data_IF_683560828566
#
_entry.id   IF_683560828566
#
_cell.length_a   1.000
_cell.length_b   1.000
_cell.length_c   1.000
_cell.angle_alpha   90.00
_cell.angle_beta   90.00
_cell.angle_gamma   90.00
#
_symmetry.space_group_name_H-M   'P 1'
#
loop_
_entity.id
_entity.type
_entity.pdbx_description
1 polymer ?
#
# COMPACT_ATOMS: atom_id res chain seq x y z
N UNK A 1 16.91 32.99 -27.07
CA UNK A 1 16.17 32.93 -26.09
C UNK A 1 15.60 31.54 -26.10
N UNK A 2 16.52 30.51 -26.33
CA UNK A 2 16.01 29.00 -26.62
C UNK A 2 16.65 27.86 -25.82
N UNK A 3 17.85 28.02 -25.31
CA UNK A 3 18.76 27.25 -24.65
C UNK A 3 18.57 27.44 -22.59
N UNK A 4 17.98 27.18 -22.77
CA UNK A 4 17.58 27.62 -20.68
C UNK A 4 16.45 26.18 -20.50
N UNK A 5 15.43 26.69 -21.29
CA UNK A 5 14.25 25.14 -21.56
C UNK A 5 14.46 24.33 -21.42
N UNK A 6 15.32 23.31 -22.34
CA UNK A 6 15.70 22.03 -22.75
C UNK A 6 16.64 21.51 -21.78
N UNK A 7 17.42 21.73 -21.14
CA UNK A 7 18.67 21.38 -20.44
C UNK A 7 17.91 21.01 -18.96
N UNK A 8 17.21 21.54 -18.49
CA UNK A 8 16.38 21.22 -17.15
C UNK A 8 15.65 19.93 -17.22
N UNK A 9 15.30 19.65 -18.86
CA UNK A 9 14.75 17.94 -18.66
C UNK A 9 15.38 17.16 -18.65
N UNK A 10 16.39 17.29 -19.62
CA UNK A 10 17.56 16.05 -19.49
C UNK A 10 17.76 15.42 -18.58
N UNK A 11 18.31 16.30 -17.74
CA UNK A 11 18.79 16.19 -16.17
C UNK A 11 17.97 15.74 -15.11
N UNK A 12 16.60 16.03 -15.18
CA UNK A 12 15.83 15.25 -14.32
C UNK A 12 15.19 14.07 -15.05
N UNK A 13 15.34 13.61 -16.30
CA UNK A 13 15.11 12.15 -16.90
C UNK A 13 16.20 11.17 -16.72
N UNK A 14 17.63 11.50 -16.17
CA UNK A 14 18.90 10.52 -15.60
C UNK A 14 18.50 10.31 -14.51
N UNK A 15 18.02 11.46 -13.53
CA UNK A 15 18.10 10.94 -12.29
C UNK A 15 16.61 10.54 -11.68
N UNK A 16 15.83 10.37 -12.62
CA UNK A 16 14.30 9.73 -12.83
C UNK A 16 14.73 8.22 -13.11
N UNK A 17 15.48 8.00 -14.21
CA UNK A 17 16.27 6.55 -14.43
C UNK A 17 16.81 5.98 -13.54
N UNK A 18 17.92 6.37 -13.17
CA UNK A 18 18.73 6.06 -11.84
C UNK A 18 17.71 5.71 -10.81
N UNK A 19 16.78 6.40 -9.88
CA UNK A 19 15.65 6.36 -9.30
C UNK A 19 14.65 5.25 -9.31
N UNK A 20 14.33 5.24 -10.72
CA UNK A 20 13.61 4.08 -10.69
C UNK A 20 14.11 2.67 -11.21
N UNK A 21 15.66 2.36 -11.76
CA UNK A 21 16.34 1.30 -11.71
C UNK A 21 16.74 0.70 -10.52
N UNK A 22 16.86 1.40 -9.36
CA UNK A 22 17.12 1.24 -8.00
C UNK A 22 15.78 0.83 -7.35
N UNK A 23 14.80 1.29 -7.93
CA UNK A 23 13.30 0.46 -7.56
C UNK A 23 12.54 -1.01 -8.19
N UNK A 24 13.50 -1.51 -9.22
CA UNK A 24 13.08 -2.08 -9.42
C UNK A 24 12.70 -3.87 -10.08
N UNK A 25 13.66 -4.15 -8.81
CA UNK A 25 13.68 -5.95 -8.81
C UNK A 25 12.90 -6.47 -7.50
N UNK A 26 12.37 -6.04 -6.19
CA UNK A 26 11.40 -6.06 -5.37
C UNK A 26 10.50 -5.59 -5.43
N UNK A 27 10.29 -4.51 -5.39
CA UNK A 27 9.13 -3.42 -5.18
C UNK A 27 7.75 -3.42 -5.69
N UNK A 28 7.76 -4.32 -7.19
CA UNK A 28 6.42 -4.09 -7.66
C UNK A 28 5.27 -4.99 -7.70
N UNK A 29 6.13 -6.46 -7.30
CA UNK A 29 5.42 -7.36 -6.81
C UNK A 29 5.20 -7.07 -5.01
N UNK A 30 5.46 -6.78 -4.29
CA UNK A 30 5.58 -6.96 -2.89
C UNK A 30 4.58 -5.42 -2.26
N UNK A 31 4.48 -4.86 -3.54
CA UNK A 31 3.51 -3.22 -3.40
C UNK A 31 2.36 -4.08 -4.16
N UNK A 32 2.14 -4.89 -4.58
CA UNK A 32 0.92 -5.59 -4.93
C UNK A 32 0.43 -6.43 -4.32
N UNK A 33 0.77 -7.01 -3.67
CA UNK A 33 0.58 -8.11 -2.47
C UNK A 33 0.41 -7.18 -1.70
N UNK A 34 0.60 -6.16 -1.16
CA UNK A 34 0.33 -4.88 0.51
C UNK A 34 -1.09 -4.52 -0.06
N UNK A 35 -1.64 -4.13 -1.60
CA UNK A 35 -1.93 -3.28 -1.86
C UNK A 35 -3.54 -4.24 -1.86
N UNK A 36 -3.35 -5.55 -2.31
CA UNK A 36 -4.42 -6.46 -2.37
C UNK A 36 -4.92 -6.92 -0.67
N UNK A 37 -3.75 -7.08 -0.06
CA UNK A 37 -4.00 -7.21 1.27
C UNK A 37 -5.20 -5.99 2.20
N UNK A 38 -4.68 -5.08 1.50
CA UNK A 38 -5.39 -3.57 2.43
C UNK A 38 -6.69 -3.50 1.44
N UNK A 39 -7.12 -4.00 0.52
CA UNK A 39 -8.08 -3.80 -0.15
C UNK A 39 -9.11 -4.64 0.35
N UNK A 40 -8.78 -6.10 0.41
CA UNK A 40 -9.46 -7.30 1.11
C UNK A 40 -9.96 -6.76 2.06
N UNK A 41 -9.07 -6.01 3.39
CA UNK A 41 -9.24 -5.67 4.95
C UNK A 41 -10.43 -4.79 4.59
N UNK A 42 -10.29 -3.58 3.70
CA UNK A 42 -11.36 -3.06 3.52
C UNK A 42 -12.42 -3.39 3.25
N UNK A 43 -12.71 -4.61 2.19
CA UNK A 43 -13.91 -5.28 1.89
C UNK A 43 -14.31 -5.72 2.69
N UNK A 44 -13.97 -5.84 4.50
CA UNK A 44 -14.16 -6.44 5.53
C UNK A 44 -13.48 -7.86 6.14
N UNK A 45 -12.73 -8.59 4.76
CA UNK A 45 -12.16 -9.89 4.70
C UNK A 45 -11.39 -9.90 6.24
N UNK A 46 -11.64 -11.40 6.67
CA UNK A 46 -10.77 -11.45 7.99
C UNK A 46 -9.11 -11.75 7.89
N UNK A 47 -8.10 -11.81 8.36
CA UNK A 47 -6.51 -11.99 8.15
C UNK A 47 -6.39 -13.05 7.65
N UNK A 48 -6.87 -13.90 7.81
CA UNK A 48 -6.97 -15.93 7.66
C UNK A 48 -7.45 -15.66 6.67
N UNK A 49 -8.64 -15.03 5.66
CA UNK A 49 -9.06 -14.82 4.44
C UNK A 49 -8.28 -13.97 3.64
N UNK A 50 -7.27 -12.96 4.12
CA UNK A 50 -6.52 -12.42 3.15
C UNK A 50 -5.34 -13.20 2.98
N UNK A 51 -4.35 -13.93 4.00
CA UNK A 51 -3.73 -14.81 4.15
C UNK A 51 -3.67 -15.85 3.08
N UNK A 52 -5.40 -16.29 2.78
CA UNK A 52 -5.15 -17.40 1.65
C UNK A 52 -5.60 -16.85 0.39
N UNK A 53 -5.91 -15.48 0.12
CA UNK A 53 -5.78 -14.97 -1.18
C UNK A 53 -4.94 -14.98 -1.57
N UNK A 54 -4.05 -13.77 -0.69
CA UNK A 54 -2.28 -13.32 -0.96
C UNK A 54 -1.49 -14.20 -0.83
N UNK A 55 -1.07 -15.14 0.01
CA UNK A 55 0.03 -16.62 -0.33
C UNK A 55 0.63 -16.01 1.06
N UNK A 56 0.29 -14.85 2.28
CA UNK A 56 1.38 -15.16 2.82
C UNK A 56 1.33 -15.98 3.97
N UNK A 57 2.75 -16.47 4.24
CA UNK A 57 2.72 -17.91 4.92
C UNK A 57 2.44 -16.96 7.01
N UNK A 58 2.62 -15.70 7.31
CA UNK A 58 2.30 -14.94 8.61
C UNK A 58 1.14 -14.35 8.66
N UNK A 59 0.26 -14.36 9.71
CA UNK A 59 -0.26 -13.24 10.21
C UNK A 59 0.14 -11.87 10.09
N UNK A 60 1.33 -12.13 11.06
CA UNK A 60 1.76 -10.46 11.30
C UNK A 60 2.85 -9.62 9.98
N UNK A 61 2.66 -10.39 9.12
CA UNK A 61 2.86 -9.64 7.92
C UNK A 61 1.37 -8.95 7.05
N UNK A 62 0.43 -9.75 7.43
CA UNK A 62 -0.89 -9.22 7.06
C UNK A 62 -1.48 -8.28 7.92
N UNK A 63 -1.26 -8.13 9.19
CA UNK A 63 -1.59 -7.57 10.66
C UNK A 63 -0.96 -6.58 10.20
N UNK A 64 -0.20 -6.09 9.54
CA UNK A 64 1.01 -5.06 9.59
C UNK A 64 0.25 -4.32 8.16
N UNK A 65 -0.17 -4.79 7.25
CA UNK A 65 -0.77 -4.16 6.27
C UNK A 65 -1.97 -3.54 6.40
N UNK A 66 -2.58 -4.42 6.92
CA UNK A 66 -4.16 -4.11 7.58
C UNK A 66 -4.53 -2.97 9.29
N UNK A 67 -3.57 -3.12 9.42
CA UNK A 67 -3.86 -2.13 11.02
C UNK A 67 -4.46 -0.88 10.78
N UNK A 68 -4.20 -0.45 10.18
CA UNK A 68 -4.55 0.74 10.00
C UNK A 68 -6.23 0.69 9.13
N UNK A 69 -6.37 -0.14 8.61
CA UNK A 69 -7.89 -0.43 7.86
C UNK A 69 -8.81 -0.98 9.39
N UNK A 70 -8.27 -2.06 9.90
CA UNK A 70 -8.87 -2.35 11.00
C UNK A 70 -9.47 -1.39 11.90
N UNK A 71 -7.95 -0.55 12.30
CA UNK A 71 -8.10 0.80 13.57
C UNK A 71 -9.48 1.67 13.05
N UNK A 72 -9.46 2.00 11.94
CA UNK A 72 -10.78 2.86 11.26
C UNK A 72 -12.29 1.98 11.55
N UNK A 73 -12.16 0.89 11.04
CA UNK A 73 -13.25 -0.29 11.37
C UNK A 73 -13.80 0.17 12.86
N UNK A 74 -12.77 -0.67 13.40
CA UNK A 74 -13.07 -0.48 14.90
C UNK A 74 -13.47 1.25 15.48
N UNK A 75 -13.19 2.10 14.84
CA UNK A 75 -13.28 3.34 15.29
C UNK A 75 -15.35 3.50 15.09
N UNK A 76 -15.58 3.40 13.55
CA UNK A 76 -16.52 2.92 13.39
C UNK A 76 -17.45 2.52 14.30
N UNK A 77 -17.12 1.45 14.93
CA UNK A 77 -18.07 0.52 14.90
C UNK A 77 -18.06 0.76 16.56
N UNK A 78 -17.37 1.69 17.12
CA UNK A 78 -17.29 1.84 18.67
C UNK A 78 -18.26 2.91 18.79
N UNK A 79 -18.07 4.04 18.04
CA UNK A 79 -19.17 4.85 17.70
C UNK A 79 -20.34 4.59 17.45
N UNK A 80 -20.63 3.93 16.91
CA UNK A 80 -21.80 3.29 16.93
C UNK A 80 -22.33 2.72 17.59
N UNK A 81 -22.13 1.78 18.38
CA UNK A 81 -22.16 1.17 19.64
C UNK A 81 -22.40 2.24 20.81
N UNK A 82 -21.25 3.19 21.27
CA UNK A 82 -21.82 3.72 21.85
C UNK A 82 -22.87 4.80 21.41
N UNK A 83 -23.30 4.96 20.36
CA UNK A 83 -24.63 5.99 19.95
C UNK A 83 -26.04 5.25 20.60
N UNK A 84 -25.80 3.68 20.47
CA UNK A 84 -26.93 2.35 21.01
C UNK A 84 -27.14 2.43 22.11
N UNK A 85 -26.03 2.64 23.23
CA UNK A 85 -26.20 2.39 24.68
C UNK A 85 -26.98 4.13 25.57
#
# INVERSE_FOLDING_TARGET
MENHTVTVTLESYSLTREVIKNLSNELHFHGLRKSAAVALAEAGCTERQIMSITGHKSVAMVSHYTKKVDQKKQEKQAIIKLSQA
#
